data_IF_870986456315
#
_entry.id   IF_870986456315
#
_cell.length_a   1.000
_cell.length_b   1.000
_cell.length_c   1.000
_cell.angle_alpha   90.00
_cell.angle_beta   90.00
_cell.angle_gamma   90.00
#
_symmetry.space_group_name_H-M   'P 1'
#
loop_
_entity.id
_entity.type
_entity.pdbx_description
1 polymer ?
#
# COMPACT_ATOMS: atom_id res chain seq x y z
N UNK A 1 12.67 0.31 -24.99
CA UNK A 1 11.71 -0.20 -24.88
C UNK A 1 10.46 -0.52 -25.62
N UNK A 2 10.39 -1.98 -26.07
CA UNK A 2 8.36 -1.81 -26.61
C UNK A 2 7.63 -1.51 -25.22
N UNK A 3 6.70 -0.23 -26.06
CA UNK A 3 4.96 -0.44 -24.67
C UNK A 3 5.02 -1.11 -24.01
N UNK A 4 4.58 -2.34 -24.97
CA UNK A 4 4.25 -3.65 -24.01
C UNK A 4 5.08 -4.37 -22.78
N UNK A 5 6.19 -4.40 -22.46
CA UNK A 5 7.20 -4.38 -21.67
C UNK A 5 7.56 -3.32 -20.69
N UNK A 6 6.80 -1.89 -20.82
CA UNK A 6 6.71 -0.71 -20.15
C UNK A 6 5.24 -0.94 -19.41
N UNK A 7 4.37 -1.93 -20.32
CA UNK A 7 2.83 -1.85 -19.68
C UNK A 7 3.39 -2.89 -18.42
N UNK A 8 3.87 -4.30 -18.67
CA UNK A 8 4.13 -5.29 -17.97
C UNK A 8 4.64 -5.00 -16.15
N UNK A 9 5.70 -4.18 -16.80
CA UNK A 9 6.49 -3.39 -15.74
C UNK A 9 5.29 -2.93 -14.74
N UNK A 10 4.61 -1.95 -15.51
CA UNK A 10 4.09 -1.00 -14.38
C UNK A 10 2.90 -2.26 -14.21
N UNK A 11 2.18 -3.10 -14.47
CA UNK A 11 1.46 -3.87 -13.73
C UNK A 11 1.78 -4.52 -12.37
N UNK A 12 2.97 -5.20 -12.64
CA UNK A 12 4.24 -5.66 -11.83
C UNK A 12 4.43 -5.39 -10.30
N UNK A 13 4.54 -3.65 -10.48
CA UNK A 13 4.71 -2.92 -9.67
C UNK A 13 3.15 -2.15 -9.06
N UNK A 14 1.99 -2.33 -9.90
CA UNK A 14 0.89 -2.09 -9.06
C UNK A 14 0.26 -3.08 -8.46
N UNK A 15 0.77 -4.64 -9.44
CA UNK A 15 0.55 -5.91 -7.99
C UNK A 15 1.27 -5.72 -6.68
N UNK A 16 2.44 -5.54 -6.56
CA UNK A 16 3.20 -5.46 -5.31
C UNK A 16 3.00 -3.91 -4.32
N UNK A 17 2.34 -3.03 -4.60
CA UNK A 17 2.11 -2.06 -4.00
C UNK A 17 0.71 -2.04 -3.36
N UNK A 18 -0.32 -3.10 -4.11
CA UNK A 18 -1.41 -3.29 -3.79
C UNK A 18 -0.70 -4.34 -2.44
N UNK A 19 -0.31 -5.27 -3.02
CA UNK A 19 -0.15 -6.39 -1.84
C UNK A 19 0.31 -5.88 -0.33
N UNK A 20 1.80 -4.61 -0.52
CA UNK A 20 1.72 -3.94 0.52
C UNK A 20 0.89 -3.25 1.13
N UNK A 21 -0.21 -2.30 0.78
CA UNK A 21 -1.46 -1.69 1.04
C UNK A 21 -2.35 -2.77 1.58
N UNK A 22 -2.68 -3.85 1.40
CA UNK A 22 -3.48 -4.99 2.01
C UNK A 22 -2.33 -5.35 3.31
N UNK A 23 -1.43 -5.39 3.45
CA UNK A 23 -0.65 -5.84 4.31
C UNK A 23 -0.36 -5.12 5.25
N UNK A 24 -0.38 -3.52 5.15
CA UNK A 24 -0.66 -2.43 6.06
C UNK A 24 -2.01 -3.06 6.77
N UNK A 25 -3.38 -3.06 6.20
CA UNK A 25 -4.54 -2.88 7.12
C UNK A 25 -4.49 -4.03 7.74
N UNK A 26 -3.67 -5.49 7.38
CA UNK A 26 -3.18 -6.55 8.94
C UNK A 26 -2.72 -6.09 9.75
N UNK A 27 -1.66 -5.42 10.02
CA UNK A 27 -0.79 -4.65 10.71
C UNK A 27 -1.50 -3.52 11.32
N UNK A 28 -2.70 -2.42 10.71
CA UNK A 28 -3.24 -1.81 11.39
C UNK A 28 -4.46 -2.64 12.58
N UNK A 29 -5.06 -3.50 11.96
CA UNK A 29 -5.70 -4.56 12.38
C UNK A 29 -4.73 -5.26 13.78
N UNK A 30 -4.00 -4.91 13.57
CA UNK A 30 -3.15 -6.06 14.73
C UNK A 30 -2.65 -5.10 15.98
N UNK A 31 -2.54 -3.68 15.54
CA UNK A 31 -2.08 -2.66 16.55
C UNK A 31 -3.31 -1.99 17.36
N UNK A 32 -4.11 -1.93 16.40
CA UNK A 32 -5.63 -1.89 17.01
C UNK A 32 -6.31 -2.64 17.42
N UNK A 33 -6.32 -3.99 17.65
CA UNK A 33 -7.30 -4.81 18.58
C UNK A 33 -6.29 -5.33 19.40
N UNK A 34 -4.96 -5.69 19.07
CA UNK A 34 -4.07 -6.96 19.98
C UNK A 34 -3.18 -5.87 20.78
N UNK A 35 -2.88 -4.71 20.41
CA UNK A 35 -1.61 -3.71 21.02
C UNK A 35 -2.08 -2.29 21.87
N UNK A 36 -3.69 -2.35 21.39
CA UNK A 36 -4.41 -0.93 21.84
C UNK A 36 -3.52 0.27 21.68
N UNK A 37 -2.48 0.60 20.69
CA UNK A 37 -1.52 1.36 20.47
C UNK A 37 -2.01 2.70 19.71
N UNK A 38 -2.66 3.42 19.94
CA UNK A 38 -3.32 4.40 19.28
C UNK A 38 -2.23 5.34 18.42
N UNK A 39 -1.03 5.86 18.55
CA UNK A 39 0.31 6.11 18.65
C UNK A 39 0.48 5.07 17.08
N UNK A 40 0.68 3.93 17.22
CA UNK A 40 1.01 3.31 16.19
C UNK A 40 0.37 3.23 14.88
N UNK A 41 -1.00 2.83 15.68
CA UNK A 41 -2.12 3.09 14.86
C UNK A 41 -2.02 4.22 13.82
N UNK A 42 -2.13 5.84 14.05
CA UNK A 42 -2.38 6.44 13.76
C UNK A 42 -1.24 6.56 12.45
N UNK A 43 0.38 6.04 13.13
CA UNK A 43 1.13 6.55 12.13
C UNK A 43 1.24 5.74 11.03
N UNK A 44 0.87 4.18 11.03
CA UNK A 44 0.44 2.87 10.16
C UNK A 44 -0.58 3.88 9.32
N UNK A 45 -1.51 4.35 9.58
CA UNK A 45 -2.70 4.82 8.84
C UNK A 45 -2.40 6.11 7.96
N UNK A 46 -1.43 6.93 8.44
CA UNK A 46 -0.69 7.62 7.52
C UNK A 46 -0.24 7.18 6.54
N UNK A 47 1.03 6.26 6.56
CA UNK A 47 1.93 5.44 5.68
C UNK A 47 0.59 4.40 4.69
N UNK A 48 -0.12 4.27 5.06
CA UNK A 48 -1.46 3.33 4.07
C UNK A 48 -1.67 4.43 3.35
N UNK A 49 -2.16 5.72 3.82
CA UNK A 49 -2.60 6.37 2.67
C UNK A 49 -1.67 7.50 2.16
N UNK A 50 -0.51 7.07 2.22
CA UNK A 50 0.86 7.52 0.73
C UNK A 50 0.50 6.09 0.12
N UNK A 51 0.68 5.27 0.31
CA UNK A 51 0.94 3.85 -0.18
C UNK A 51 -0.73 4.38 -1.27
N UNK A 52 -1.88 4.56 -0.76
CA UNK A 52 -2.37 4.58 -1.83
C UNK A 52 -2.91 5.76 -2.61
N UNK A 53 -2.36 6.86 -2.17
CA UNK A 53 -1.73 7.85 -3.58
C UNK A 53 -1.01 7.67 -4.46
N UNK A 54 0.22 6.80 -4.37
CA UNK A 54 0.85 6.31 -4.70
C UNK A 54 0.68 4.90 -6.26
N UNK A 55 -0.50 4.54 -5.57
CA UNK A 55 -1.11 3.26 -6.19
C UNK A 55 -2.02 4.27 -7.09
N UNK A 56 -2.94 5.12 -6.73
CA UNK A 56 -3.76 5.55 -7.69
C UNK A 56 -3.10 6.67 -8.42
N UNK A 57 -2.05 7.43 -8.35
CA UNK A 57 -1.21 7.80 -9.57
C UNK A 57 -0.56 6.90 -10.75
N UNK A 58 -0.20 5.79 -10.39
CA UNK A 58 -0.24 4.48 -11.47
C UNK A 58 -1.00 3.89 -12.13
N UNK A 59 -1.85 4.30 -11.79
CA UNK A 59 -3.61 3.73 -12.46
C UNK A 59 -4.23 5.43 -12.99
N UNK A 60 -4.14 6.35 -12.71
CA UNK A 60 -4.38 7.85 -13.43
C UNK A 60 -3.30 7.72 -14.47
#
# INVERSE_FOLDING_TARGET
MSEVLQTQRNLEELVKLLRIYFQLDEILSFATFELEDNEVVAEISAVKDRVRKVIEKLIS
#
